data_IF_633039330326
#
_entry.id   IF_633039330326
#
_cell.length_a   1.000
_cell.length_b   1.000
_cell.length_c   1.000
_cell.angle_alpha   90.00
_cell.angle_beta   90.00
_cell.angle_gamma   90.00
#
_symmetry.space_group_name_H-M   'P 1'
#
loop_
_entity.id
_entity.type
_entity.pdbx_description
1 polymer ?
#
# COMPACT_ATOMS: atom_id res chain seq x y z
N UNK A 1 9.46 -3.62 2.20
CA UNK A 1 8.45 -3.91 3.40
C UNK A 1 6.50 -4.08 2.52
N UNK A 2 6.54 -4.74 2.88
CA UNK A 2 4.60 -5.35 2.37
C UNK A 2 3.90 -5.16 3.67
N UNK A 3 4.14 -4.49 4.24
CA UNK A 3 3.10 -4.29 5.46
C UNK A 3 3.61 -3.36 6.24
N UNK A 4 2.18 -2.57 7.56
CA UNK A 4 2.96 -1.85 8.07
C UNK A 4 2.44 -0.26 7.73
N UNK A 5 2.64 0.57 8.81
CA UNK A 5 2.32 2.10 9.22
C UNK A 5 1.07 2.40 9.15
N UNK A 6 0.56 1.46 9.78
CA UNK A 6 -1.20 1.93 9.72
C UNK A 6 -0.98 2.25 11.28
N UNK A 7 -0.84 3.69 11.71
CA UNK A 7 -0.46 4.27 13.09
C UNK A 7 -1.69 4.85 13.07
N UNK A 8 -2.31 5.35 12.38
CA UNK A 8 -3.38 6.39 12.73
C UNK A 8 -5.34 5.82 12.39
N UNK A 9 -6.07 6.40 13.41
CA UNK A 9 -7.04 6.25 13.59
C UNK A 9 -7.72 7.03 12.91
N UNK A 10 -9.08 7.09 12.14
CA UNK A 10 -9.59 8.59 11.62
C UNK A 10 -11.14 8.32 12.27
N UNK A 11 -11.98 9.61 12.33
CA UNK A 11 -13.02 9.37 12.80
C UNK A 11 -13.83 9.43 11.39
N UNK A 12 -14.56 8.43 11.13
CA UNK A 12 -15.81 8.35 10.51
C UNK A 12 -17.45 8.65 10.85
N UNK A 13 -17.27 8.79 12.14
CA UNK A 13 -18.67 8.76 12.52
C UNK A 13 -19.58 9.81 11.87
N UNK A 14 -21.14 9.70 11.52
CA UNK A 14 -22.08 10.40 10.86
C UNK A 14 -21.40 10.61 9.79
N UNK A 15 -20.58 9.73 8.95
CA UNK A 15 -19.76 10.29 7.23
C UNK A 15 -18.68 11.54 7.38
N UNK A 16 -17.91 11.15 8.76
CA UNK A 16 -17.26 12.28 8.61
C UNK A 16 -17.26 13.53 9.13
N UNK A 17 -18.44 13.78 10.31
CA UNK A 17 -19.11 15.49 10.45
C UNK A 17 -17.97 15.76 11.12
N UNK A 18 -17.25 14.86 11.74
CA UNK A 18 -16.02 15.94 12.60
C UNK A 18 -14.70 16.77 11.48
N UNK A 19 -15.02 15.15 10.50
CA UNK A 19 -13.53 15.95 9.45
C UNK A 19 -14.02 17.08 8.78
N UNK A 20 -15.45 17.30 8.45
CA UNK A 20 -16.48 18.52 7.09
C UNK A 20 -16.85 19.62 8.13
N UNK A 21 -16.61 19.63 9.51
CA UNK A 21 -16.49 20.93 10.28
C UNK A 21 -15.41 21.44 10.86
N UNK A 22 -14.15 20.82 10.70
CA UNK A 22 -12.95 21.12 10.70
C UNK A 22 -12.38 22.57 10.51
N UNK A 23 -12.96 22.97 9.53
CA UNK A 23 -12.79 24.43 9.04
C UNK A 23 -11.47 24.09 8.33
N UNK A 24 -10.42 23.10 7.56
CA UNK A 24 -9.45 22.84 6.91
C UNK A 24 -10.04 22.42 6.20
N UNK A 25 -8.91 22.08 4.95
CA UNK A 25 -9.28 21.46 3.60
C UNK A 25 -9.05 20.18 3.93
N UNK A 26 -9.95 19.66 3.26
CA UNK A 26 -10.69 17.95 3.45
C UNK A 26 -11.11 17.60 2.22
N UNK A 27 -10.52 16.46 1.41
CA UNK A 27 -11.13 15.36 0.57
C UNK A 27 -11.54 14.12 1.31
N UNK A 28 -12.89 13.94 1.38
CA UNK A 28 -13.25 12.47 1.39
C UNK A 28 -13.42 11.92 0.26
N UNK A 29 -12.64 10.86 -0.01
CA UNK A 29 -12.54 10.26 -1.26
C UNK A 29 -14.01 9.13 -1.49
N UNK A 30 -13.93 8.25 -2.53
CA UNK A 30 -15.20 8.02 -2.78
C UNK A 30 -15.41 6.44 -1.95
N UNK A 31 -16.92 6.02 -1.35
CA UNK A 31 -16.69 5.55 -0.53
C UNK A 31 -16.82 3.85 -1.09
N UNK A 32 -17.23 4.01 -2.50
CA UNK A 32 -17.23 2.32 -2.67
C UNK A 32 -15.39 1.64 -2.56
N UNK A 33 -14.55 2.74 -2.70
CA UNK A 33 -13.30 2.08 -2.16
C UNK A 33 -12.70 1.66 -0.93
N UNK A 34 -13.72 2.42 -0.07
CA UNK A 34 -13.75 2.58 1.46
C UNK A 34 -13.00 0.95 2.05
N UNK A 35 -12.12 0.68 3.03
CA UNK A 35 -12.27 -0.75 3.87
C UNK A 35 -11.82 -1.99 2.79
N UNK A 36 -11.62 -1.45 1.90
CA UNK A 36 -10.82 -2.44 0.29
C UNK A 36 -9.64 -2.83 0.53
N UNK A 37 -9.01 -3.40 0.55
CA UNK A 37 -7.79 -4.09 0.09
C UNK A 37 -7.25 -3.79 -1.11
N UNK A 38 -5.90 -2.87 -1.05
CA UNK A 38 -5.21 -2.72 -2.45
C UNK A 38 -4.03 -2.67 -2.09
N UNK A 39 -3.37 -1.78 -3.39
CA UNK A 39 -1.55 -1.75 -3.24
C UNK A 39 -1.19 0.00 -2.61
N UNK A 40 -0.81 -0.43 -2.16
CA UNK A 40 -0.61 1.51 -1.28
C UNK A 40 1.16 1.81 -1.93
N UNK A 41 1.63 2.90 -1.90
CA UNK A 41 3.01 3.69 -1.83
C UNK A 41 3.05 5.08 -1.43
N UNK A 42 3.97 5.36 -1.28
CA UNK A 42 4.26 6.65 -0.86
C UNK A 42 4.13 7.70 -2.16
N UNK A 43 3.43 8.63 -2.13
CA UNK A 43 3.92 9.39 -3.39
C UNK A 43 4.74 10.19 -3.52
N UNK A 44 5.40 10.65 -2.23
CA UNK A 44 6.60 11.15 -2.36
C UNK A 44 8.00 10.30 -1.43
N UNK A 45 8.83 10.02 -2.20
CA UNK A 45 9.97 9.45 -1.65
C UNK A 45 11.18 9.91 -1.89
N UNK A 46 12.97 10.09 -1.30
CA UNK A 46 13.38 10.12 -1.44
C UNK A 46 14.89 9.00 -1.83
N UNK A 47 13.66 8.08 -1.21
CA UNK A 47 14.31 6.32 -1.33
C UNK A 47 13.93 5.70 -2.77
N UNK A 48 13.77 4.61 -2.87
CA UNK A 48 13.38 3.53 -3.77
C UNK A 48 11.71 3.55 -3.66
N UNK A 49 10.89 3.83 -4.46
CA UNK A 49 9.48 3.36 -4.24
C UNK A 49 9.30 2.07 -3.64
N UNK A 50 7.92 2.12 -2.61
CA UNK A 50 7.84 0.68 -1.90
C UNK A 50 6.45 0.47 -2.14
N UNK A 51 6.07 -0.76 -2.30
CA UNK A 51 4.61 -1.27 -2.24
C UNK A 51 4.17 -1.87 -1.27
N UNK A 52 2.98 -1.78 -0.71
CA UNK A 52 2.31 -2.32 0.12
C UNK A 52 0.91 -2.85 0.11
N UNK A 53 0.74 -4.12 0.68
CA UNK A 53 -0.74 -4.53 1.13
C UNK A 53 -1.60 -3.38 1.95
N UNK A 54 -2.45 -2.94 1.32
CA UNK A 54 -3.29 -2.25 2.90
C UNK A 54 -4.43 -3.59 3.16
N UNK A 55 -4.34 -3.76 4.63
CA UNK A 55 -5.55 -4.63 5.00
C UNK A 55 -6.78 -3.83 4.66
N UNK A 56 -7.94 -5.15 4.79
CA UNK A 56 -9.36 -4.76 4.96
C UNK A 56 -9.68 -3.67 5.89
N UNK A 57 -10.46 -2.59 5.93
CA UNK A 57 -10.38 -1.87 7.29
C UNK A 57 -9.71 -0.68 6.72
N UNK A 58 -8.60 -0.02 5.80
CA UNK A 58 -8.12 0.67 6.26
C UNK A 58 -8.34 1.77 5.04
N UNK A 59 -8.29 3.32 5.29
CA UNK A 59 -8.66 4.11 4.30
C UNK A 59 -7.03 4.92 4.11
N UNK A 60 -7.53 5.38 2.72
CA UNK A 60 -6.14 6.14 2.18
C UNK A 60 -6.08 7.63 1.51
N UNK A 61 -5.03 8.34 1.54
CA UNK A 61 -5.03 9.97 1.34
C UNK A 61 -4.33 10.17 0.22
N UNK A 62 -3.99 11.44 -0.11
CA UNK A 62 -3.41 11.70 -1.17
C UNK A 62 -2.03 11.30 -1.02
N UNK A 63 -1.17 11.78 0.22
CA UNK A 63 0.13 11.48 0.32
C UNK A 63 0.42 9.62 0.14
N UNK A 64 -0.17 8.69 0.45
CA UNK A 64 -0.68 7.30 -0.01
C UNK A 64 -1.57 6.80 -0.72
N UNK A 65 -1.23 7.06 -1.79
CA UNK A 65 -2.59 6.86 -2.43
C UNK A 65 -2.28 5.20 -2.91
N UNK A 66 -3.83 4.24 -3.16
CA UNK A 66 -4.12 3.26 -3.43
C UNK A 66 -4.36 2.79 -4.65
N UNK A 67 -4.01 1.95 -5.20
CA UNK A 67 -4.49 0.93 -6.54
C UNK A 67 -4.80 -0.23 -6.18
N UNK A 68 -6.92 -0.25 -6.86
CA UNK A 68 -7.54 -1.57 -6.70
C UNK A 68 -7.59 -1.95 -7.86
N UNK A 69 -7.32 -3.75 -7.38
CA UNK A 69 -7.31 -4.68 -8.69
C UNK A 69 -8.60 -6.01 -8.16
N UNK A 70 -9.17 -5.71 -8.98
CA UNK A 70 -10.70 -7.40 -9.08
C UNK A 70 -9.35 -8.31 -8.83
N UNK A 71 -8.66 -8.70 -9.26
CA UNK A 71 -7.78 -10.10 -9.45
C UNK A 71 -6.56 -9.58 -9.37
N UNK A 72 -5.36 -10.84 -8.90
CA UNK A 72 -4.11 -10.92 -8.97
C UNK A 72 -3.58 -10.07 -8.02
N UNK A 73 -3.78 -9.64 -7.58
CA UNK A 73 -3.76 -7.97 -6.08
C UNK A 73 -2.24 -8.67 -5.73
N UNK A 74 -2.17 -9.63 -5.48
CA UNK A 74 -0.49 -10.56 -5.01
C UNK A 74 0.25 -10.21 -6.09
N UNK A 75 -0.33 -11.05 -7.39
CA UNK A 75 1.34 -11.17 -8.32
C UNK A 75 2.10 -9.43 -8.68
N UNK A 76 0.19 -9.03 -8.52
CA UNK A 76 0.55 -7.55 -8.78
C UNK A 76 1.53 -6.55 -8.39
N UNK A 77 1.76 -7.16 -6.65
CA UNK A 77 1.98 -6.53 -5.88
C UNK A 77 3.79 -7.04 -5.67
N UNK A 78 3.86 -8.48 -6.21
CA UNK A 78 4.95 -9.18 -6.16
C UNK A 78 5.74 -8.52 -7.85
N UNK A 79 5.36 -8.53 -8.68
CA UNK A 79 5.56 -7.21 -9.69
C UNK A 79 6.41 -5.95 -9.61
N UNK A 80 5.62 -5.16 -8.56
CA UNK A 80 5.50 -3.65 -8.43
C UNK A 80 6.78 -3.70 -7.30
N UNK A 81 7.21 -5.05 -6.91
CA UNK A 81 8.38 -5.32 -5.53
C UNK A 81 9.66 -5.41 -6.10
N UNK A 82 9.29 -5.58 -7.62
CA UNK A 82 10.73 -6.06 -8.49
C UNK A 82 11.54 -4.95 -8.80
N UNK A 83 12.68 -5.25 -9.15
CA UNK A 83 14.01 -4.31 -9.73
C UNK A 83 13.87 -3.63 -10.86
N UNK A 84 12.83 -4.83 -11.52
CA UNK A 84 12.54 -4.63 -13.02
C UNK A 84 11.62 -3.22 -12.69
N UNK A 85 10.41 -2.91 -12.21
CA UNK A 85 9.50 -1.80 -11.54
C UNK A 85 10.77 -0.43 -11.50
N UNK A 86 11.71 -0.28 -10.57
CA UNK A 86 12.58 0.82 -10.34
C UNK A 86 12.86 0.88 -11.56
N UNK A 87 13.78 0.24 -12.31
CA UNK A 87 14.42 0.83 -13.76
C UNK A 87 12.90 1.50 -14.80
N UNK A 88 11.98 1.17 -14.59
CA UNK A 88 10.69 1.46 -15.37
C UNK A 88 10.44 2.79 -14.79
N UNK A 89 10.02 2.85 -13.41
CA UNK A 89 9.94 4.07 -12.72
C UNK A 89 11.16 5.01 -13.09
N UNK A 90 12.52 4.85 -13.34
CA UNK A 90 13.36 5.91 -12.80
C UNK A 90 13.66 6.26 -14.61
N UNK A 91 12.90 5.63 -16.04
CA UNK A 91 12.79 6.29 -17.39
C UNK A 91 11.19 7.33 -17.04
N UNK A 92 10.41 6.82 -16.61
CA UNK A 92 8.94 7.19 -17.26
C UNK A 92 9.04 8.67 -16.03
N UNK A 93 9.53 8.30 -14.84
CA UNK A 93 9.68 9.72 -13.72
C UNK A 93 10.88 9.72 -12.49
N UNK A 94 11.80 10.66 -13.42
CA UNK A 94 13.09 10.37 -13.02
C UNK A 94 13.21 11.57 -11.69
N UNK A 95 11.04 11.62 -10.94
CA UNK A 95 10.89 12.53 -10.40
C UNK A 95 11.43 11.79 -8.51
N UNK A 96 11.20 12.59 -7.69
CA UNK A 96 10.60 11.83 -6.43
C UNK A 96 9.10 11.70 -5.91
N UNK A 97 8.61 11.99 -6.73
CA UNK A 97 7.00 12.03 -7.01
C UNK A 97 6.02 11.49 -7.82
N UNK A 98 6.05 9.87 -7.48
CA UNK A 98 5.40 8.75 -7.89
C UNK A 98 3.91 8.62 -8.08
N UNK A 99 3.50 9.17 -9.33
CA UNK A 99 1.73 9.64 -9.31
C UNK A 99 0.93 8.27 -9.88
N UNK A 100 0.21 8.28 -9.50
CA UNK A 100 -1.36 6.85 -9.84
C UNK A 100 -0.52 6.88 -11.91
N UNK A 101 -0.75 7.85 -12.33
CA UNK A 101 -0.66 7.83 -13.89
C UNK A 101 0.88 7.52 -14.24
N UNK A 102 1.54 7.33 -13.28
CA UNK A 102 3.24 6.48 -13.83
C UNK A 102 3.32 5.13 -13.38
N UNK A 103 2.29 4.84 -12.70
CA UNK A 103 2.04 3.54 -12.12
C UNK A 103 1.35 3.12 -13.05
N UNK A 104 0.14 3.19 -13.84
CA UNK A 104 -0.62 2.97 -14.69
C UNK A 104 -0.07 2.77 -16.01
N UNK A 105 1.02 3.48 -16.41
CA UNK A 105 1.93 3.55 -17.41
C UNK A 105 3.10 2.31 -17.31
N UNK A 106 3.05 1.98 -16.76
CA UNK A 106 4.14 0.69 -16.54
C UNK A 106 3.50 -0.68 -17.23
N UNK A 107 4.36 -1.49 -18.13
CA UNK A 107 3.87 -2.91 -19.01
C UNK A 107 4.19 -3.80 -17.40
N UNK A 108 2.57 -4.40 -17.48
CA UNK A 108 2.37 -5.66 -16.34
C UNK A 108 2.78 -7.07 -17.24
N UNK A 109 4.03 -7.17 -16.84
CA UNK A 109 4.41 -8.79 -17.34
C UNK A 109 3.56 -10.04 -17.21
N UNK A 110 2.40 -10.81 -17.38
CA UNK A 110 1.61 -11.51 -16.66
C UNK A 110 2.35 -13.23 -17.48
N UNK A 111 3.02 -13.68 -16.44
CA UNK A 111 3.80 -14.95 -16.73
C UNK A 111 2.26 -16.44 -16.06
N UNK A 112 1.70 -16.37 -16.78
CA UNK A 112 0.82 -17.49 -16.53
C UNK A 112 0.99 -18.55 -15.39
N UNK A 113 2.03 -19.23 -15.73
CA UNK A 113 2.95 -20.69 -15.47
C UNK A 113 3.77 -20.49 -14.23
N UNK A 114 3.25 -19.21 -13.97
CA UNK A 114 4.39 -18.83 -12.81
C UNK A 114 3.37 -17.97 -11.32
N UNK A 115 2.16 -17.44 -12.15
CA UNK A 115 1.38 -17.16 -11.31
C UNK A 115 1.60 -17.22 -10.00
N UNK A 116 1.29 -18.58 -9.44
CA UNK A 116 0.64 -19.15 -8.38
C UNK A 116 1.79 -19.15 -7.23
N UNK A 117 3.34 -19.18 -8.14
CA UNK A 117 4.32 -19.75 -7.24
C UNK A 117 4.78 -18.00 -6.66
N UNK A 118 4.55 -17.01 -7.66
CA UNK A 118 4.72 -15.23 -7.08
C UNK A 118 3.84 -15.25 -6.00
N UNK A 119 2.22 -15.21 -5.71
CA UNK A 119 1.49 -15.16 -4.70
C UNK A 119 1.66 -15.98 -3.77
N UNK A 120 2.39 -17.16 -3.75
CA UNK A 120 2.99 -17.73 -2.91
C UNK A 120 3.73 -16.97 -1.87
N UNK A 121 5.04 -16.37 -2.56
CA UNK A 121 5.89 -15.93 -1.85
C UNK A 121 5.73 -14.62 -1.60
N UNK A 122 4.45 -13.65 -2.38
CA UNK A 122 4.40 -11.99 -1.72
C UNK A 122 3.64 -12.67 -0.72
N UNK A 123 2.87 -13.60 -0.62
CA UNK A 123 1.76 -13.88 0.99
C UNK A 123 2.79 -14.18 1.82
N UNK A 124 3.77 -14.80 1.73
CA UNK A 124 4.91 -14.93 2.64
C UNK A 124 5.62 -14.07 3.43
N UNK A 125 6.43 -13.28 2.20
CA UNK A 125 7.04 -11.39 2.25
C UNK A 125 5.76 -10.71 3.36
N UNK A 126 4.27 -11.17 3.03
CA UNK A 126 3.53 -10.12 3.73
C UNK A 126 3.64 -10.57 5.12
N UNK A 127 3.57 -12.08 5.40
CA UNK A 127 3.49 -12.53 7.02
C UNK A 127 4.49 -11.86 7.69
N UNK A 128 5.76 -12.54 6.86
CA UNK A 128 6.96 -12.04 7.43
C UNK A 128 7.12 -10.11 7.95
N UNK A 129 6.60 -8.99 6.95
CA UNK A 129 6.27 -8.07 7.15
C UNK A 129 5.70 -7.60 8.04
N UNK A 130 4.20 -8.46 8.41
CA UNK A 130 3.53 -8.60 9.88
C UNK A 130 4.10 -8.21 10.59
N UNK A 131 4.65 -9.89 10.92
CA UNK A 131 5.38 -10.42 12.35
C UNK A 131 6.75 -9.44 12.38
N UNK A 132 7.15 -9.02 11.28
CA UNK A 132 7.99 -7.97 12.16
C UNK A 132 7.95 -6.48 12.29
N UNK A 133 7.04 -5.89 11.71
CA UNK A 133 6.00 -4.56 12.03
C UNK A 133 5.43 -4.73 13.62
N UNK A 134 4.83 -6.13 14.19
CA UNK A 134 3.76 -6.66 14.74
C UNK A 134 4.70 -6.79 16.04
N UNK A 135 6.28 -6.81 15.99
CA UNK A 135 7.39 -6.98 17.02
C UNK A 135 7.30 -5.01 17.85
N UNK A 136 6.90 -4.23 17.06
CA UNK A 136 7.42 -2.99 17.38
C UNK A 136 5.81 -2.22 18.03
N UNK A 137 6.47 -1.94 19.17
CA UNK A 137 5.23 -1.10 20.31
C UNK A 137 4.33 -0.26 19.49
N UNK A 138 4.95 -0.07 18.38
CA UNK A 138 4.73 1.00 17.24
C UNK A 138 2.83 0.66 16.42
N UNK A 139 2.90 -0.60 16.47
CA UNK A 139 1.92 -1.77 16.37
C UNK A 139 0.33 -1.82 16.99
N UNK A 140 -0.47 -1.98 16.38
CA UNK A 140 -1.76 -1.96 17.40
C UNK A 140 -2.11 -3.22 17.61
N UNK A 141 -1.34 -4.47 17.23
CA UNK A 141 -1.36 -5.71 17.12
C UNK A 141 0.24 -6.42 18.08
N UNK A 142 0.69 -4.97 18.62
CA UNK A 142 2.14 -5.83 19.47
C UNK A 142 1.83 -6.80 20.58
N UNK A 143 1.95 -7.69 20.58
CA UNK A 143 2.29 -8.14 21.85
C UNK A 143 3.06 -8.49 23.19
N UNK A 144 4.64 -8.61 22.39
CA UNK A 144 5.84 -9.05 23.21
C UNK A 144 6.73 -8.02 22.44
N UNK A 145 7.95 -7.78 22.73
CA UNK A 145 9.33 -7.81 22.20
C UNK A 145 10.03 -9.27 21.60
N UNK A 146 10.07 -9.70 20.54
CA UNK A 146 10.93 -11.30 20.09
C UNK A 146 12.42 -11.49 21.20
N UNK A 147 12.75 -10.62 21.44
CA UNK A 147 13.99 -10.58 22.37
C UNK A 147 13.60 -11.11 23.85
N UNK A 148 12.08 -10.77 24.14
CA UNK A 148 11.42 -11.24 25.81
C UNK A 148 10.56 -12.31 25.64
#
# INVERSE_FOLDING_TARGET
MFYGNNEKIINLWNDGADIKNSGGNYRLREKEYYFKRGITWGRITSADISFRATAPGTLFGDAGPVGFVESKQDYLLGFLSTNMLKAFADILNPTLNCQITDIERIPLIIAADRQRRVESYVKECMVLSEQDWDSFEESWDFSRHPLL
#
